data_IF_667220313458
#
_entry.id   IF_667220313458
#
_cell.length_a   1.000
_cell.length_b   1.000
_cell.length_c   1.000
_cell.angle_alpha   90.00
_cell.angle_beta   90.00
_cell.angle_gamma   90.00
#
_symmetry.space_group_name_H-M   'P 1'
#
loop_
_entity.id
_entity.type
_entity.pdbx_description
1 polymer ?
#
# COMPACT_ATOMS: atom_id res chain seq x y z
N UNK A 1 -30.31 -22.21 33.73
CA UNK A 1 -29.56 -20.86 33.68
C UNK A 1 -28.19 -20.24 34.35
N UNK A 2 -27.33 -21.26 34.83
CA UNK A 2 -26.14 -21.36 35.23
C UNK A 2 -25.02 -21.48 34.21
N UNK A 3 -25.26 -22.41 33.38
CA UNK A 3 -24.30 -22.93 32.18
C UNK A 3 -23.79 -21.73 30.90
N UNK A 4 -24.73 -20.93 30.66
CA UNK A 4 -24.85 -19.68 29.77
C UNK A 4 -23.91 -18.34 30.16
N UNK A 5 -24.00 -18.36 31.62
CA UNK A 5 -23.18 -17.31 31.93
C UNK A 5 -21.46 -17.55 31.97
N UNK A 6 -20.90 -19.09 31.83
CA UNK A 6 -19.51 -19.38 31.97
C UNK A 6 -19.07 -19.55 30.77
N UNK A 7 -20.00 -18.84 29.74
CA UNK A 7 -18.47 -18.40 28.05
C UNK A 7 -18.81 -17.29 28.00
N UNK A 8 -20.06 -16.01 28.49
CA UNK A 8 -19.96 -14.56 28.46
C UNK A 8 -18.78 -13.94 29.26
N UNK A 9 -18.24 -14.51 30.17
CA UNK A 9 -16.89 -14.40 31.03
C UNK A 9 -15.58 -14.06 30.15
N UNK A 10 -16.05 -15.06 29.33
CA UNK A 10 -14.54 -15.30 28.68
C UNK A 10 -14.11 -14.38 27.28
N UNK A 11 -15.32 -13.40 27.22
CA UNK A 11 -15.33 -12.46 25.59
C UNK A 11 -14.27 -10.78 26.18
N UNK A 12 -14.54 -10.75 27.21
CA UNK A 12 -13.85 -9.84 28.03
C UNK A 12 -12.47 -10.49 28.35
N UNK A 13 -11.76 -11.43 28.56
CA UNK A 13 -10.59 -12.12 29.17
C UNK A 13 -9.82 -12.52 26.98
N UNK A 14 -10.55 -12.49 26.16
CA UNK A 14 -9.81 -13.06 25.22
C UNK A 14 -9.54 -11.37 24.29
N UNK A 15 -10.57 -10.21 24.94
CA UNK A 15 -9.68 -9.16 24.22
C UNK A 15 -8.79 -8.41 25.52
N UNK A 16 -8.61 -8.61 26.87
CA UNK A 16 -7.97 -8.34 27.79
C UNK A 16 -6.12 -9.21 27.75
N UNK A 17 -6.37 -10.00 27.17
CA UNK A 17 -4.79 -10.81 26.88
C UNK A 17 -4.35 -9.66 25.69
N UNK A 18 -4.45 -8.80 25.12
CA UNK A 18 -3.73 -7.92 24.68
C UNK A 18 -3.11 -6.74 25.21
N UNK A 19 -3.07 -6.31 26.24
CA UNK A 19 -2.73 -5.46 26.86
C UNK A 19 -1.86 -5.59 28.22
N UNK A 20 -1.23 -6.64 28.35
CA UNK A 20 -0.17 -6.66 29.00
C UNK A 20 1.28 -7.48 28.69
N UNK A 21 1.56 -6.92 27.86
CA UNK A 21 3.23 -7.69 27.40
C UNK A 21 3.93 -6.40 27.62
N UNK A 22 4.63 -6.09 28.11
CA UNK A 22 5.49 -5.07 27.98
C UNK A 22 5.92 -4.04 27.05
N UNK A 23 6.40 -2.50 27.70
CA UNK A 23 6.50 -1.36 26.75
C UNK A 23 7.39 -1.42 25.43
N UNK A 24 6.36 -2.37 24.57
CA UNK A 24 7.29 -2.32 22.92
C UNK A 24 6.52 -2.84 22.31
N UNK A 25 5.14 -2.30 22.55
CA UNK A 25 4.13 -2.32 21.53
C UNK A 25 4.29 -1.31 20.66
N UNK A 26 4.59 -1.81 19.22
CA UNK A 26 4.28 -0.48 18.30
C UNK A 26 3.28 -0.25 17.75
N UNK A 27 3.02 0.80 17.39
CA UNK A 27 1.28 1.39 17.26
C UNK A 27 0.29 0.10 15.98
N UNK A 28 -1.08 0.34 16.82
CA UNK A 28 -1.90 -0.72 16.22
C UNK A 28 -1.77 -0.68 15.09
N UNK A 29 -1.75 0.06 14.36
CA UNK A 29 -1.08 -0.03 13.06
C UNK A 29 0.05 -0.52 12.85
N UNK A 30 -0.16 -1.78 11.71
CA UNK A 30 1.12 -1.89 10.87
C UNK A 30 1.62 -0.80 10.23
N UNK A 31 3.02 -0.06 9.86
CA UNK A 31 3.38 0.80 9.28
C UNK A 31 2.89 0.80 7.77
N UNK A 32 2.18 1.77 7.29
CA UNK A 32 1.34 1.08 5.98
C UNK A 32 2.57 0.61 5.35
N UNK A 33 1.68 -0.54 4.42
CA UNK A 33 2.91 -1.23 3.50
C UNK A 33 2.85 0.00 2.57
N UNK A 34 4.71 0.12 2.09
CA UNK A 34 4.61 1.56 1.22
C UNK A 34 3.45 0.78 0.08
N UNK A 35 2.65 1.99 -0.38
CA UNK A 35 1.72 2.05 -1.42
C UNK A 35 2.22 1.57 -2.08
N UNK A 36 1.30 0.07 -2.13
CA UNK A 36 1.62 -0.98 -3.71
C UNK A 36 1.30 0.07 -5.10
N UNK A 37 2.34 0.06 -5.81
CA UNK A 37 1.70 1.41 -6.74
C UNK A 37 0.49 1.09 -7.29
N UNK A 38 -0.38 1.39 -6.70
CA UNK A 38 -1.72 2.11 -7.11
C UNK A 38 -1.42 3.10 -8.20
N UNK A 39 -1.71 3.51 -9.28
CA UNK A 39 -0.91 4.56 -9.86
C UNK A 39 -2.07 5.92 -8.88
N UNK A 40 -1.41 6.67 -8.34
CA UNK A 40 -1.65 7.64 -7.93
C UNK A 40 -2.07 8.31 -9.50
N UNK A 41 -3.46 8.48 -9.41
CA UNK A 41 -4.05 9.60 -10.37
C UNK A 41 -4.28 11.03 -9.87
N UNK A 42 -2.28 10.89 -9.78
CA UNK A 42 -2.34 12.75 -9.68
C UNK A 42 -2.42 12.52 -11.71
N UNK A 43 -3.28 13.57 -11.96
CA UNK A 43 -3.42 14.01 -13.01
C UNK A 43 -2.12 14.68 -13.28
N UNK A 44 -1.18 13.98 -14.86
CA UNK A 44 0.09 14.42 -14.92
C UNK A 44 -0.28 16.13 -14.84
N UNK A 45 0.18 16.88 -14.09
CA UNK A 45 0.95 18.16 -14.58
C UNK A 45 1.58 18.14 -15.57
N UNK A 46 0.52 19.36 -17.08
CA UNK A 46 0.34 19.18 -17.90
C UNK A 46 1.38 18.03 -18.62
N UNK A 47 1.27 16.68 -19.40
CA UNK A 47 1.83 16.35 -20.72
C UNK A 47 2.82 17.30 -21.02
N UNK A 48 3.39 17.68 -20.95
CA UNK A 48 4.60 19.20 -21.72
C UNK A 48 4.89 17.72 -23.07
N UNK A 49 4.21 18.16 -23.92
CA UNK A 49 4.68 17.33 -25.28
C UNK A 49 6.19 17.44 -25.68
N UNK A 50 6.63 16.16 -25.72
CA UNK A 50 8.25 15.63 -26.43
C UNK A 50 8.04 16.64 -27.80
N UNK A 51 8.47 17.88 -27.59
CA UNK A 51 8.42 18.90 -28.86
C UNK A 51 9.07 17.83 -29.78
N UNK A 52 8.92 18.23 -30.87
CA UNK A 52 10.34 17.78 -31.93
C UNK A 52 10.41 18.97 -32.49
N UNK A 53 12.03 18.43 -32.79
CA UNK A 53 12.77 19.70 -32.87
C UNK A 53 13.48 19.59 -34.00
N UNK A 54 13.56 20.62 -35.18
CA UNK A 54 13.72 20.41 -36.22
C UNK A 54 15.46 20.52 -36.19
N UNK A 55 16.76 20.07 -36.80
CA UNK A 55 17.93 20.01 -36.25
C UNK A 55 18.76 20.82 -37.59
N UNK A 56 18.81 21.71 -37.68
CA UNK A 56 19.18 22.53 -38.72
C UNK A 56 20.79 22.30 -39.15
N UNK A 57 20.74 21.21 -39.94
CA UNK A 57 22.04 21.17 -40.67
C UNK A 57 22.48 22.00 -41.97
N UNK A 58 23.52 22.81 -41.33
CA UNK A 58 23.62 23.60 -42.15
C UNK A 58 24.42 23.55 -43.90
N UNK A 59 24.89 22.56 -43.47
CA UNK A 59 25.57 21.65 -45.14
C UNK A 59 24.87 20.32 -45.15
N UNK A 60 23.43 20.22 -44.99
CA UNK A 60 23.21 18.95 -45.62
C UNK A 60 22.13 19.16 -47.46
N UNK A 61 22.45 17.71 -47.58
CA UNK A 61 21.35 18.07 -49.14
C UNK A 61 20.57 18.22 -48.90
N UNK A 62 19.40 18.82 -49.67
CA UNK A 62 17.98 18.96 -49.37
C UNK A 62 17.07 18.00 -48.73
N UNK A 63 16.32 18.01 -48.20
CA UNK A 63 15.96 17.33 -46.96
C UNK A 63 14.50 16.61 -48.18
N UNK A 64 14.77 14.95 -48.08
CA UNK A 64 13.80 14.08 -48.70
C UNK A 64 12.31 14.92 -48.37
N UNK A 65 11.39 14.52 -49.35
CA UNK A 65 10.35 15.25 -49.47
C UNK A 65 9.36 14.50 -48.91
N UNK A 66 9.65 13.35 -48.15
CA UNK A 66 8.87 12.70 -47.54
C UNK A 66 8.90 12.29 -46.39
N UNK A 67 9.79 13.13 -45.98
CA UNK A 67 11.00 13.95 -44.45
C UNK A 67 9.67 14.83 -44.24
N UNK A 68 10.28 16.18 -44.84
CA UNK A 68 9.09 17.25 -45.00
C UNK A 68 7.65 17.08 -44.90
N UNK A 69 6.99 16.41 -45.34
CA UNK A 69 5.72 16.01 -45.10
C UNK A 69 5.32 15.26 -44.44
N UNK A 70 6.13 14.31 -43.57
CA UNK A 70 5.71 13.96 -42.48
C UNK A 70 6.04 14.94 -41.46
N UNK A 71 7.15 15.51 -41.06
CA UNK A 71 7.07 16.79 -40.27
C UNK A 71 5.70 17.71 -40.01
N UNK A 72 5.67 18.08 -40.94
CA UNK A 72 4.28 19.31 -41.62
C UNK A 72 2.85 18.28 -40.94
N UNK A 73 2.92 16.87 -40.82
CA UNK A 73 2.38 16.20 -40.33
C UNK A 73 2.05 15.79 -38.87
N UNK A 74 3.19 16.17 -38.62
CA UNK A 74 3.94 15.69 -36.56
C UNK A 74 3.10 17.62 -36.13
N UNK A 75 3.46 18.60 -36.80
CA UNK A 75 3.36 19.52 -36.38
C UNK A 75 1.97 19.69 -36.39
N UNK A 76 0.79 19.79 -37.08
CA UNK A 76 -0.31 19.60 -37.31
C UNK A 76 -1.13 18.07 -36.16
N UNK A 77 -0.26 17.77 -35.72
CA UNK A 77 -0.54 16.48 -34.85
C UNK A 77 -1.64 15.64 -35.76
N UNK A 78 -0.96 14.93 -37.01
CA UNK A 78 -1.64 14.02 -37.79
C UNK A 78 -0.58 12.76 -38.04
N UNK A 79 -0.48 12.53 -36.28
CA UNK A 79 0.49 11.01 -36.48
C UNK A 79 0.35 10.11 -37.67
N UNK A 80 -1.12 9.82 -37.86
CA UNK A 80 -1.40 8.59 -39.05
C UNK A 80 -1.08 9.13 -40.46
N UNK A 81 -1.21 10.49 -40.58
CA UNK A 81 -0.45 11.01 -41.74
C UNK A 81 0.78 10.58 -41.69
N UNK A 82 1.40 10.97 -40.60
CA UNK A 82 3.03 11.28 -40.99
C UNK A 82 3.90 9.48 -40.87
N UNK A 83 3.07 8.81 -40.22
CA UNK A 83 3.86 7.28 -39.98
C UNK A 83 4.17 6.51 -41.70
N UNK A 84 3.59 6.13 -42.35
CA UNK A 84 3.38 5.82 -43.71
C UNK A 84 4.73 6.73 -44.87
N UNK A 85 4.70 7.77 -44.30
CA UNK A 85 5.72 8.41 -44.78
C UNK A 85 6.99 8.02 -44.29
N UNK A 86 7.02 8.37 -42.76
CA UNK A 86 8.26 7.56 -42.37
C UNK A 86 8.57 6.56 -42.99
N UNK A 87 7.74 5.67 -42.25
CA UNK A 87 8.41 3.90 -42.75
C UNK A 87 8.76 4.18 -44.30
N UNK A 88 8.14 4.33 -44.92
CA UNK A 88 8.73 4.27 -46.93
C UNK A 88 9.79 5.35 -46.55
N UNK A 89 10.25 6.22 -45.59
CA UNK A 89 11.57 7.12 -45.79
C UNK A 89 12.71 6.07 -45.14
N UNK A 90 12.35 5.40 -44.20
CA UNK A 90 13.19 4.60 -43.20
C UNK A 90 13.54 2.96 -44.09
N UNK A 91 12.91 2.79 -44.97
CA UNK A 91 12.71 1.62 -45.78
C UNK A 91 14.09 1.75 -46.73
N UNK A 92 14.03 3.25 -47.48
CA UNK A 92 14.67 3.63 -48.59
C UNK A 92 16.38 4.07 -48.35
N UNK A 93 16.16 4.77 -46.68
CA UNK A 93 17.73 5.45 -46.21
C UNK A 93 17.64 4.76 -44.52
N UNK A 94 18.17 3.72 -44.37
CA UNK A 94 17.72 2.84 -42.83
C UNK A 94 18.84 3.53 -42.78
N UNK A 95 20.08 4.84 -42.79
CA UNK A 95 21.19 5.37 -41.93
C UNK A 95 20.13 6.41 -41.58
N UNK A 96 19.35 7.58 -42.05
CA UNK A 96 18.42 8.63 -41.24
C UNK A 96 18.13 8.36 -39.70
N UNK A 97 19.18 8.65 -39.34
CA UNK A 97 18.32 8.48 -37.52
C UNK A 97 17.36 9.94 -37.06
N UNK A 98 17.19 10.78 -38.15
CA UNK A 98 16.16 11.44 -37.87
C UNK A 98 15.00 11.25 -38.50
N UNK A 99 14.64 10.43 -39.21
CA UNK A 99 13.72 9.56 -39.73
C UNK A 99 13.42 8.23 -38.58
N UNK A 100 14.25 8.00 -38.24
CA UNK A 100 14.02 6.62 -36.93
C UNK A 100 13.13 7.43 -35.84
N UNK A 101 14.09 8.50 -35.62
CA UNK A 101 13.88 9.23 -34.13
C UNK A 101 11.76 9.95 -34.59
N UNK A 102 12.15 10.48 -35.54
CA UNK A 102 10.67 10.72 -35.76
C UNK A 102 9.06 9.72 -35.86
N UNK A 103 9.53 8.61 -36.44
CA UNK A 103 9.20 7.16 -36.59
C UNK A 103 9.02 6.69 -35.23
N UNK A 104 10.32 7.26 -34.10
CA UNK A 104 9.55 6.62 -32.78
C UNK A 104 8.66 7.32 -32.28
N UNK A 105 8.98 8.70 -32.28
CA UNK A 105 8.13 9.70 -31.39
C UNK A 105 6.75 9.48 -32.19
N UNK A 106 6.36 9.24 -33.66
CA UNK A 106 4.76 9.41 -34.27
C UNK A 106 4.41 7.86 -33.84
N UNK A 107 4.74 6.86 -33.56
CA UNK A 107 4.49 5.34 -32.94
C UNK A 107 3.99 5.65 -31.88
N UNK A 108 4.99 6.49 -30.59
CA UNK A 108 4.90 6.73 -29.44
C UNK A 108 3.05 7.35 -29.50
N UNK A 109 3.11 8.30 -29.87
CA UNK A 109 1.85 9.18 -30.14
C UNK A 109 0.79 8.24 -30.31
N UNK A 110 0.66 7.31 -31.63
CA UNK A 110 -0.63 6.45 -31.82
C UNK A 110 -0.54 5.27 -31.10
N UNK A 111 0.08 4.93 -29.31
CA UNK A 111 0.36 4.25 -28.29
C UNK A 111 1.20 2.86 -29.07
N UNK A 112 1.56 2.98 -29.90
CA UNK A 112 2.30 1.70 -30.28
C UNK A 112 3.65 1.73 -29.67
N UNK A 113 3.73 1.56 -28.48
CA UNK A 113 4.75 1.52 -27.66
C UNK A 113 6.02 0.74 -28.15
N UNK A 114 5.83 -0.80 -28.48
CA UNK A 114 7.18 -1.37 -29.12
C UNK A 114 7.67 -1.44 -30.27
N UNK A 115 6.52 -0.73 -31.14
CA UNK A 115 6.99 0.07 -32.39
C UNK A 115 8.12 0.94 -32.10
N UNK A 116 7.84 1.72 -30.91
CA UNK A 116 8.31 3.30 -31.00
C UNK A 116 9.67 3.27 -30.41
N UNK A 117 9.64 1.99 -29.49
CA UNK A 117 10.83 1.43 -29.02
C UNK A 117 12.30 1.01 -30.14
N UNK A 118 11.72 -0.03 -30.79
CA UNK A 118 12.57 -0.51 -32.28
C UNK A 118 13.15 0.94 -33.11
N UNK A 119 12.07 2.14 -32.93
CA UNK A 119 12.87 2.88 -34.20
C UNK A 119 13.55 4.13 -33.19
N UNK A 120 13.40 4.24 -31.88
CA UNK A 120 14.24 5.07 -31.11
C UNK A 120 16.03 4.43 -31.11
N UNK A 121 15.11 2.42 -30.96
CA UNK A 121 17.15 1.85 -31.09
C UNK A 121 18.13 2.42 -32.24
N UNK A 122 16.67 2.39 -33.34
CA UNK A 122 17.28 2.18 -34.77
C UNK A 122 17.91 3.90 -34.76
N UNK A 123 17.75 4.81 -34.26
CA UNK A 123 18.03 6.27 -34.37
C UNK A 123 18.76 6.08 -33.43
N UNK A 124 19.28 5.62 -32.24
CA UNK A 124 20.57 6.20 -31.47
C UNK A 124 21.68 4.45 -32.39
N UNK A 125 21.18 3.78 -32.74
CA UNK A 125 21.92 3.01 -33.65
C UNK A 125 22.65 3.61 -34.89
N UNK A 126 21.95 4.60 -35.47
CA UNK A 126 22.85 5.17 -36.54
C UNK A 126 23.31 6.21 -36.09
N UNK A 127 22.86 7.02 -35.25
CA UNK A 127 23.77 8.19 -34.39
C UNK A 127 23.98 8.50 -32.60
N UNK A 128 24.33 7.48 -32.37
CA UNK A 128 24.95 7.49 -30.95
C UNK A 128 24.97 8.87 -30.12
N UNK A 129 25.33 9.31 -30.27
CA UNK A 129 25.95 10.76 -29.90
C UNK A 129 24.59 12.26 -30.03
N UNK A 130 23.13 11.83 -29.95
CA UNK A 130 21.84 12.30 -30.38
C UNK A 130 21.25 12.58 -29.26
N UNK A 131 20.95 13.73 -28.38
CA UNK A 131 20.60 13.45 -26.83
C UNK A 131 19.18 12.97 -26.87
N UNK A 132 18.92 13.78 -27.98
CA UNK A 132 16.70 13.65 -27.84
C UNK A 132 16.53 11.82 -27.80
N UNK A 133 17.36 11.41 -28.78
CA UNK A 133 17.07 10.10 -29.84
C UNK A 133 17.48 9.12 -27.99
N UNK A 134 18.56 9.33 -27.72
CA UNK A 134 19.04 8.80 -26.05
C UNK A 134 17.64 9.20 -25.16
N UNK A 135 17.35 10.65 -24.60
CA UNK A 135 16.30 10.87 -23.87
C UNK A 135 15.24 9.87 -24.02
N UNK A 136 14.44 9.86 -25.26
CA UNK A 136 13.00 9.52 -25.73
C UNK A 136 13.64 7.77 -25.70
N UNK A 137 14.48 7.07 -26.12
CA UNK A 137 14.50 5.81 -25.83
C UNK A 137 14.66 5.21 -24.52
N UNK A 138 15.52 6.04 -23.75
CA UNK A 138 15.75 5.88 -22.38
C UNK A 138 14.49 5.91 -21.33
N UNK A 139 13.40 7.23 -21.64
CA UNK A 139 12.26 7.60 -21.19
C UNK A 139 11.47 5.82 -21.46
N UNK A 140 11.29 5.40 -22.58
CA UNK A 140 10.21 4.47 -23.23
C UNK A 140 10.47 3.27 -22.74
N UNK A 141 11.86 2.87 -22.17
CA UNK A 141 12.79 1.78 -21.41
C UNK A 141 12.51 2.21 -19.95
N UNK A 142 12.57 2.92 -19.41
CA UNK A 142 11.72 2.94 -18.08
C UNK A 142 9.99 2.74 -17.80
N UNK A 143 9.84 3.55 -18.25
CA UNK A 143 8.05 3.16 -18.65
C UNK A 143 7.88 1.69 -18.89
N UNK A 144 8.45 0.88 -19.34
CA UNK A 144 8.38 -0.38 -19.79
C UNK A 144 9.26 -1.18 -18.80
N UNK A 145 9.93 -0.74 -18.06
CA UNK A 145 10.66 -1.29 -16.92
C UNK A 145 11.91 -2.46 -17.39
N UNK A 146 12.23 -2.06 -18.64
CA UNK A 146 13.61 -2.31 -19.61
C UNK A 146 14.72 -1.81 -18.98
N UNK A 147 15.45 -3.12 -18.35
CA UNK A 147 16.61 -2.44 -17.31
C UNK A 147 17.92 -1.87 -18.48
N UNK A 148 17.56 -1.63 -19.34
CA UNK A 148 18.17 -1.00 -20.16
C UNK A 148 18.49 0.37 -20.27
N UNK A 149 17.28 0.54 -19.58
CA UNK A 149 17.17 2.54 -19.56
C UNK A 149 17.88 3.14 -19.17
N UNK A 150 18.15 2.77 -18.15
CA UNK A 150 19.42 3.39 -17.25
C UNK A 150 20.86 3.71 -18.27
N UNK A 151 21.32 2.93 -19.05
CA UNK A 151 22.35 3.29 -20.27
C UNK A 151 21.63 4.41 -21.11
N UNK A 152 20.90 4.50 -21.78
CA UNK A 152 20.44 5.61 -22.77
C UNK A 152 20.20 6.98 -21.55
N UNK A 153 19.23 6.88 -20.78
CA UNK A 153 19.34 8.13 -19.61
C UNK A 153 20.79 8.70 -19.41
N UNK A 154 21.75 7.72 -19.19
CA UNK A 154 22.68 8.49 -18.48
C UNK A 154 23.72 9.04 -19.69
N UNK A 155 23.39 8.12 -21.14
CA UNK A 155 23.91 8.76 -22.14
C UNK A 155 23.65 10.56 -22.75
N UNK A 156 22.40 10.27 -22.39
CA UNK A 156 21.34 11.00 -22.19
C UNK A 156 22.24 12.84 -21.53
N UNK A 157 22.34 12.59 -20.36
CA UNK A 157 22.83 13.39 -19.19
C UNK A 157 24.29 14.08 -20.01
N UNK A 158 24.99 13.17 -20.71
CA UNK A 158 26.50 13.72 -20.95
C UNK A 158 26.50 14.17 -22.64
N UNK A 159 25.09 14.40 -23.15
CA UNK A 159 25.30 14.83 -24.47
C UNK A 159 24.50 16.30 -24.10
N UNK A 160 24.14 17.39 -25.50
CA UNK A 160 24.00 18.62 -25.51
C UNK A 160 23.11 18.25 -25.98
N UNK A 161 21.39 18.90 -25.46
CA UNK A 161 20.37 19.04 -26.17
C UNK A 161 20.60 19.88 -27.56
N UNK A 162 19.62 19.49 -28.46
CA UNK A 162 19.77 20.63 -29.57
C UNK A 162 19.23 21.69 -29.78
N UNK A 163 17.99 21.64 -28.44
CA UNK A 163 17.18 22.74 -28.11
C UNK A 163 16.17 22.72 -26.86
N UNK A 164 15.61 23.96 -25.73
CA UNK A 164 15.47 23.65 -24.80
C UNK A 164 16.48 23.05 -23.80
N UNK A 165 17.76 23.31 -23.56
CA UNK A 165 18.92 22.86 -23.42
C UNK A 165 18.95 22.40 -21.60
N UNK A 166 18.24 23.34 -20.88
CA UNK A 166 18.11 23.01 -19.53
C UNK A 166 17.03 22.35 -18.79
N UNK A 167 15.45 22.46 -20.19
CA UNK A 167 14.87 21.55 -19.61
C UNK A 167 14.83 19.59 -20.36
N UNK A 168 15.69 19.59 -21.44
CA UNK A 168 15.87 18.54 -21.49
C UNK A 168 16.82 17.59 -20.64
N UNK A 169 18.28 18.37 -20.46
CA UNK A 169 18.65 17.91 -19.31
C UNK A 169 17.80 17.57 -17.54
N UNK A 170 17.39 18.52 -17.39
CA UNK A 170 16.38 18.17 -16.22
C UNK A 170 15.38 16.75 -16.17
N UNK A 171 15.02 17.04 -17.11
CA UNK A 171 14.10 15.60 -17.34
C UNK A 171 15.12 14.20 -17.42
N UNK A 172 16.22 14.15 -18.34
CA UNK A 172 17.12 13.22 -18.27
C UNK A 172 17.78 12.94 -16.91
N UNK A 173 18.20 13.44 -15.67
CA UNK A 173 18.88 13.46 -14.55
C UNK A 173 17.73 13.27 -13.74
N UNK A 174 16.39 13.76 -13.76
CA UNK A 174 15.27 13.20 -12.89
C UNK A 174 15.38 12.20 -13.50
N UNK A 175 14.66 11.26 -14.82
CA UNK A 175 14.32 10.51 -14.80
C UNK A 175 15.59 9.17 -15.02
N UNK A 176 16.36 9.56 -15.19
CA UNK A 176 17.75 8.42 -14.53
C UNK A 176 17.57 8.20 -13.38
N UNK A 177 17.58 9.14 -12.15
CA UNK A 177 17.33 8.87 -10.61
C UNK A 177 16.28 7.90 -10.40
N UNK A 178 14.90 8.11 -10.73
CA UNK A 178 13.73 7.71 -10.67
C UNK A 178 14.54 6.12 -11.20
N UNK A 179 14.58 5.73 -12.51
CA UNK A 179 15.18 4.38 -12.75
C UNK A 179 16.00 3.85 -11.65
N UNK A 180 17.16 4.72 -11.13
CA UNK A 180 18.19 3.78 -10.11
C UNK A 180 17.64 3.93 -9.14
N UNK A 181 16.42 4.67 -8.34
CA UNK A 181 16.26 4.49 -7.03
C UNK A 181 16.10 3.41 -6.28
N UNK A 182 15.56 2.20 -7.33
CA UNK A 182 15.59 1.10 -6.41
C UNK A 182 16.71 -0.12 -6.64
N UNK A 183 17.85 0.26 -6.99
CA UNK A 183 19.11 -0.46 -7.33
C UNK A 183 20.51 0.32 -6.37
N UNK A 184 20.67 1.76 -6.90
CA UNK A 184 21.48 2.61 -6.53
C UNK A 184 21.23 3.87 -6.08
N UNK A 185 20.77 3.76 -4.81
CA UNK A 185 19.79 5.01 -4.02
C UNK A 185 20.84 6.37 -4.03
N UNK A 186 22.33 5.82 -3.26
CA UNK A 186 22.71 6.99 -3.55
C UNK A 186 23.04 7.91 -4.81
N UNK A 187 23.45 7.13 -6.19
CA UNK A 187 23.75 7.65 -7.40
C UNK A 187 22.21 8.34 -7.83
N UNK A 188 21.34 7.69 -7.68
CA UNK A 188 19.85 8.74 -7.64
C UNK A 188 19.37 9.76 -6.73
N UNK A 189 19.90 9.56 -5.80
CA UNK A 189 19.95 11.32 -4.77
C UNK A 189 20.89 12.19 -5.37
N UNK A 190 22.11 11.76 -6.41
CA UNK A 190 22.94 12.41 -6.74
C UNK A 190 22.30 13.19 -7.91
N UNK A 191 21.71 12.46 -8.95
CA UNK A 191 20.56 12.55 -10.05
C UNK A 191 19.90 13.31 -9.69
N UNK A 192 18.75 13.77 -8.71
CA UNK A 192 18.01 14.49 -8.26
C UNK A 192 18.51 16.16 -7.75
N UNK A 193 19.99 15.80 -7.30
CA UNK A 193 20.37 17.06 -6.98
C UNK A 193 20.96 17.69 -8.21
N UNK A 194 21.44 16.99 -9.36
CA UNK A 194 21.61 17.73 -10.81
C UNK A 194 20.11 18.19 -11.52
N UNK A 195 18.90 17.83 -11.24
CA UNK A 195 17.76 17.83 -11.55
C UNK A 195 17.70 19.19 -11.39
N UNK A 196 17.34 19.43 -9.82
CA UNK A 196 17.41 20.65 -8.89
C UNK A 196 18.22 21.44 -9.79
N UNK A 197 19.32 21.40 -9.33
CA UNK A 197 20.45 22.61 -9.92
C UNK A 197 20.39 23.39 -11.23
N UNK A 198 19.62 22.39 -12.39
CA UNK A 198 19.25 22.91 -13.88
C UNK A 198 17.97 23.45 -13.38
N UNK A 199 16.78 23.12 -12.86
CA UNK A 199 15.66 23.55 -12.51
C UNK A 199 15.12 23.92 -11.12
N UNK A 200 16.01 24.75 -10.52
CA UNK A 200 15.53 25.40 -9.01
C UNK A 200 14.35 25.56 -8.59
N UNK A 201 13.40 25.45 -9.26
CA UNK A 201 11.90 25.81 -9.02
C UNK A 201 10.99 24.94 -9.23
N UNK A 202 11.33 23.62 -10.00
CA UNK A 202 10.77 22.62 -9.58
C UNK A 202 10.62 21.70 -8.46
N UNK A 203 9.33 21.61 -7.90
CA UNK A 203 8.76 20.34 -6.78
C UNK A 203 9.02 19.05 -6.78
N UNK A 204 9.51 18.29 -7.76
CA UNK A 204 9.52 17.37 -8.33
C UNK A 204 10.93 16.62 -7.39
N UNK A 205 11.99 17.42 -7.89
CA UNK A 205 13.85 16.05 -7.53
C UNK A 205 13.48 16.21 -6.10
N UNK A 206 12.86 17.34 -5.11
CA UNK A 206 13.02 17.05 -4.08
C UNK A 206 11.65 16.27 -2.98
N UNK A 207 10.68 16.12 -3.52
CA UNK A 207 9.38 15.11 -4.07
C UNK A 207 10.45 13.39 -3.91
N UNK A 208 11.08 13.46 -4.95
CA UNK A 208 11.54 12.05 -5.28
C UNK A 208 12.66 11.80 -4.22
N UNK A 209 13.50 12.80 -3.88
CA UNK A 209 14.37 12.65 -3.13
C UNK A 209 14.21 11.98 -1.52
N UNK A 210 12.85 12.89 -1.02
CA UNK A 210 12.11 12.70 0.29
C UNK A 210 11.56 11.60 -0.02
N UNK A 211 11.03 10.90 -0.84
CA UNK A 211 10.44 9.52 -1.41
C UNK A 211 11.84 8.47 -0.87
N UNK A 212 12.62 8.65 -1.64
CA UNK A 212 13.98 7.79 -1.26
C UNK A 212 14.72 8.06 0.12
N UNK A 213 14.98 9.22 0.74
CA UNK A 213 14.77 9.26 1.95
C UNK A 213 14.22 8.47 2.73
N UNK A 214 12.96 8.93 2.95
CA UNK A 214 11.42 8.03 3.76
C UNK A 214 12.12 6.47 3.50
N UNK A 215 12.17 6.15 2.13
CA UNK A 215 12.22 4.69 2.08
C UNK A 215 13.73 3.89 2.70
N UNK A 216 14.72 4.86 2.62
CA UNK A 216 15.66 5.06 3.69
C UNK A 216 15.73 5.17 5.16
N UNK A 217 14.51 5.09 5.92
CA UNK A 217 14.42 5.43 7.31
C UNK A 217 15.20 6.49 7.20
N UNK A 218 15.67 7.69 6.60
CA UNK A 218 16.40 9.24 6.56
C UNK A 218 15.67 9.85 6.43
N UNK A 219 14.43 9.54 8.24
CA UNK A 219 13.72 10.76 7.84
C UNK A 219 13.81 12.06 8.24
N UNK A 220 15.08 12.42 9.12
CA UNK A 220 15.22 13.85 9.17
C UNK A 220 15.50 14.73 7.67
N UNK A 221 16.50 13.65 6.83
CA UNK A 221 16.40 14.27 5.29
C UNK A 221 15.07 14.41 4.90
N UNK A 222 14.79 13.47 4.27
CA UNK A 222 13.25 13.41 4.11
C UNK A 222 12.31 14.61 4.46
N UNK A 223 12.11 14.52 5.70
CA UNK A 223 10.93 16.00 6.24
C UNK A 223 12.28 17.05 5.60
N UNK A 224 12.99 17.29 5.35
CA UNK A 224 13.92 19.00 4.88
C UNK A 224 13.14 18.61 3.26
N UNK A 225 13.55 17.58 2.27
CA UNK A 225 13.21 17.87 1.32
C UNK A 225 11.53 17.97 0.57
N UNK A 226 10.87 17.05 1.89
CA UNK A 226 9.12 17.30 1.36
C UNK A 226 8.53 19.16 1.93
N UNK A 227 9.41 19.76 2.59
CA UNK A 227 9.46 21.02 3.18
C UNK A 227 9.97 21.61 1.69
N UNK A 228 11.07 21.40 1.64
CA UNK A 228 11.33 21.90 -0.03
C UNK A 228 10.87 21.75 -1.22
N UNK A 229 10.08 20.84 -0.89
CA UNK A 229 8.62 20.68 -2.15
C UNK A 229 7.60 21.42 -1.83
N UNK A 230 7.35 21.35 -0.22
CA UNK A 230 6.22 22.73 -0.09
C UNK A 230 6.39 24.24 -0.85
N UNK A 231 7.63 24.27 -0.26
CA UNK A 231 8.53 25.70 -0.39
C UNK A 231 7.68 26.27 -2.23
N UNK A 232 8.15 25.41 -2.96
CA UNK A 232 8.51 25.06 -4.55
C UNK A 232 6.50 25.22 -4.94
N UNK A 233 5.96 24.41 -4.16
CA UNK A 233 4.18 24.24 -4.28
C UNK A 233 4.04 23.79 -3.02
N UNK A 234 3.12 24.59 -2.73
CA UNK A 234 2.57 24.82 -1.39
C UNK A 234 0.84 24.06 -1.27
N UNK A 235 0.89 22.90 -2.86
CA UNK A 235 -0.38 22.13 -3.26
C UNK A 235 0.02 20.76 -3.57
N UNK A 236 1.38 20.70 -3.19
CA UNK A 236 1.68 19.27 -3.38
C UNK A 236 0.85 18.40 -2.04
N UNK A 237 0.59 17.41 -3.05
CA UNK A 237 -0.13 16.29 -2.38
C UNK A 237 0.52 15.72 -1.52
N UNK A 238 1.76 15.17 -2.27
CA UNK A 238 2.47 14.18 -2.05
C UNK A 238 3.74 14.55 -1.11
N UNK A 239 3.76 15.89 -1.16
CA UNK A 239 4.61 16.87 -0.16
C UNK A 239 4.13 16.51 0.90
N UNK A 240 2.66 17.10 1.08
CA UNK A 240 2.04 16.85 2.42
C UNK A 240 2.01 15.24 2.99
N UNK A 241 1.40 14.15 2.25
CA UNK A 241 1.38 12.99 2.97
C UNK A 241 2.66 12.51 3.23
N UNK A 242 3.74 12.53 2.66
CA UNK A 242 5.15 12.15 2.73
C UNK A 242 5.41 12.99 4.40
N UNK A 243 5.12 14.27 4.07
CA UNK A 243 5.84 14.97 6.09
C UNK A 243 4.71 14.21 7.10
N UNK A 244 3.24 14.10 6.74
CA UNK A 244 2.67 13.55 7.71
C UNK A 244 2.70 12.17 8.05
N UNK A 245 3.65 11.12 7.42
CA UNK A 245 3.66 9.97 7.35
C UNK A 245 4.94 10.22 8.49
N UNK A 246 6.35 10.88 8.27
CA UNK A 246 7.17 11.18 8.70
C UNK A 246 7.26 11.97 10.21
N UNK A 247 5.88 12.37 10.42
CA UNK A 247 5.19 12.85 11.64
C UNK A 247 4.58 12.20 12.85
N UNK A 248 3.68 11.45 11.82
CA UNK A 248 2.65 9.88 12.37
C UNK A 248 4.30 9.07 13.26
N UNK A 249 5.11 8.45 11.91
CA UNK A 249 6.11 7.76 13.18
C UNK A 249 7.42 8.29 14.27
N UNK A 250 7.40 9.88 14.23
CA UNK A 250 7.68 10.60 15.12
C UNK A 250 6.69 10.42 16.66
N UNK A 251 5.76 9.87 16.03
CA UNK A 251 4.16 10.56 17.41
C UNK A 251 3.87 11.56 17.43
N UNK A 252 4.00 12.69 16.24
CA UNK A 252 4.22 14.15 16.32
C UNK A 252 2.57 14.39 15.26
N UNK A 253 1.49 13.98 15.96
CA UNK A 253 0.57 13.90 15.30
C UNK A 253 -0.14 15.73 14.70
N UNK A 254 0.08 16.31 15.85
CA UNK A 254 -0.50 17.89 15.77
C UNK A 254 -0.28 18.28 14.38
N UNK A 255 1.17 18.30 14.08
CA UNK A 255 2.02 18.00 13.06
C UNK A 255 1.75 17.85 12.04
N UNK A 256 1.22 16.46 12.10
CA UNK A 256 0.29 15.92 10.65
C UNK A 256 -0.91 16.12 10.79
N UNK A 257 -1.45 16.10 11.38
CA UNK A 257 -2.98 17.04 11.14
C UNK A 257 -3.07 18.18 11.20
N UNK A 258 -2.00 19.24 11.58
CA UNK A 258 -2.07 20.63 10.71
C UNK A 258 -1.72 20.57 9.21
N UNK A 259 -0.63 20.04 8.84
CA UNK A 259 -0.02 20.06 7.40
C UNK A 259 -1.46 19.87 6.68
N UNK A 260 -2.47 18.34 6.91
CA UNK A 260 -3.53 17.46 6.31
C UNK A 260 -4.41 18.29 6.13
N UNK A 261 -4.88 19.55 7.37
CA UNK A 261 -5.89 19.83 7.37
C UNK A 261 -5.57 21.04 6.36
N UNK A 262 -4.62 21.65 6.36
CA UNK A 262 -4.18 22.89 5.85
C UNK A 262 -4.31 22.90 4.05
N UNK A 263 -4.01 21.70 4.02
CA UNK A 263 -4.15 20.93 2.33
C UNK A 263 -5.59 21.21 1.91
N UNK A 264 -6.52 20.22 3.20
CA UNK A 264 -8.03 19.93 2.79
C UNK A 264 -8.69 21.69 2.52
N UNK A 265 -8.20 22.73 3.20
CA UNK A 265 -8.82 24.37 3.19
C UNK A 265 -8.25 24.53 1.84
N UNK A 266 -7.37 24.29 0.93
CA UNK A 266 -7.18 24.22 -0.46
C UNK A 266 -7.85 23.65 -1.62
N UNK A 267 -7.91 22.60 -0.68
CA UNK A 267 -8.80 21.18 -1.99
C UNK A 267 -9.63 19.93 -0.56
N UNK A 268 -10.69 20.23 -0.66
CA UNK A 268 -11.48 19.71 0.49
C UNK A 268 -12.17 18.23 -0.48
N UNK A 269 -11.47 18.25 -1.59
CA UNK A 269 -11.52 16.88 -2.33
C UNK A 269 -11.06 15.95 -2.24
N UNK A 270 -10.08 15.99 -1.81
CA UNK A 270 -8.76 15.42 -2.18
C UNK A 270 -8.96 13.87 -1.09
N UNK A 271 -9.31 12.99 -1.82
CA UNK A 271 -9.43 11.73 -1.04
C UNK A 271 -8.56 11.26 -0.31
N UNK A 272 -7.15 11.23 -0.70
CA UNK A 272 -5.99 10.98 0.01
C UNK A 272 -5.57 11.54 1.22
N UNK A 273 -5.81 12.83 0.94
CA UNK A 273 -5.71 13.88 2.23
C UNK A 273 -6.58 13.03 3.37
N UNK A 274 -7.63 13.61 3.07
CA UNK A 274 -8.92 12.68 3.78
C UNK A 274 -8.61 11.01 4.54
N UNK A 275 -8.03 10.49 4.01
CA UNK A 275 -7.75 8.97 4.05
C UNK A 275 -6.44 9.41 5.11
N UNK A 276 -5.30 9.95 4.81
CA UNK A 276 -4.30 10.03 5.66
C UNK A 276 -4.37 10.74 6.96
N UNK A 277 -5.37 12.20 6.94
CA UNK A 277 -6.02 12.47 7.68
C UNK A 277 -6.80 11.40 8.87
N UNK A 278 -7.30 10.74 8.68
CA UNK A 278 -8.14 9.90 9.49
C UNK A 278 -7.43 8.71 10.10
N UNK A 279 -6.15 8.31 9.36
CA UNK A 279 -5.27 7.14 9.62
C UNK A 279 -4.67 8.06 11.09
N UNK A 280 -4.14 9.83 10.67
CA UNK A 280 -3.77 10.01 11.54
C UNK A 280 -4.41 10.24 13.21
N UNK A 281 -5.45 10.79 12.54
CA UNK A 281 -6.64 10.97 13.93
C UNK A 281 -7.05 9.54 14.29
N UNK A 282 -6.92 8.62 14.08
CA UNK A 282 -6.86 7.13 14.07
C UNK A 282 -6.11 7.22 15.66
N UNK A 283 -4.32 7.25 14.92
CA UNK A 283 -3.38 7.05 15.58
C UNK A 283 -3.30 8.26 16.95
N UNK A 284 -3.85 9.26 16.35
CA UNK A 284 -3.97 10.17 18.10
C UNK A 284 -4.95 9.70 18.92
N UNK A 285 -6.17 8.53 18.73
CA UNK A 285 -7.10 8.26 19.40
C UNK A 285 -8.27 8.97 19.10
N UNK A 286 -8.43 9.92 18.13
CA UNK A 286 -9.41 10.43 18.02
C UNK A 286 -10.35 9.92 16.81
N UNK A 287 -10.98 9.10 17.78
CA UNK A 287 -11.70 7.79 16.72
C UNK A 287 -12.97 8.28 16.05
N UNK A 288 -13.56 9.24 16.69
CA UNK A 288 -15.07 9.86 15.89
C UNK A 288 -14.71 10.44 14.90
N UNK A 289 -13.46 11.51 14.65
CA UNK A 289 -13.00 11.91 13.54
C UNK A 289 -12.29 11.38 12.83
N UNK A 290 -11.68 10.36 13.11
CA UNK A 290 -10.96 9.36 12.31
C UNK A 290 -11.80 8.70 11.25
N UNK A 291 -12.72 8.47 11.73
CA UNK A 291 -14.41 7.92 11.20
C UNK A 291 -14.86 8.97 10.17
N UNK A 292 -15.07 10.13 10.56
CA UNK A 292 -15.42 10.99 9.44
C UNK A 292 -14.58 11.35 8.17
N UNK A 293 -13.46 11.41 8.83
CA UNK A 293 -12.24 11.84 7.62
C UNK A 293 -12.07 10.43 6.49
N UNK A 294 -12.04 9.07 7.28
CA UNK A 294 -12.17 7.94 6.35
C UNK A 294 -13.24 7.80 5.86
N UNK A 295 -14.65 8.13 6.30
CA UNK A 295 -15.47 8.40 5.31
C UNK A 295 -15.86 9.14 4.33
N UNK A 296 -15.54 10.49 4.40
CA UNK A 296 -15.16 11.31 3.62
C UNK A 296 -14.25 10.88 2.13
N UNK A 297 -12.83 9.82 2.59
CA UNK A 297 -12.16 9.49 1.58
C UNK A 297 -12.98 7.94 0.79
N UNK A 298 -13.61 7.33 1.71
CA UNK A 298 -13.99 6.25 0.91
C UNK A 298 -14.88 6.85 0.13
N UNK A 299 -15.83 7.46 0.72
CA UNK A 299 -16.81 7.97 -0.71
C UNK A 299 -16.57 8.73 -1.89
N UNK A 300 -15.21 9.38 -1.55
CA UNK A 300 -14.67 9.51 -2.75
C UNK A 300 -13.59 9.20 -3.81
N UNK A 301 -13.25 7.95 -2.75
CA UNK A 301 -12.86 7.00 -3.89
C UNK A 301 -13.44 5.55 -3.25
N UNK A 302 -14.43 5.00 -3.86
CA UNK A 302 -15.55 3.91 -3.15
C UNK A 302 -14.52 2.67 -3.70
N UNK A 303 -13.27 2.40 -4.55
CA UNK A 303 -13.03 1.76 -4.77
C UNK A 303 -11.35 1.44 -4.48
N UNK A 304 -10.79 1.91 -3.09
CA UNK A 304 -9.80 2.02 -2.95
C UNK A 304 -9.71 1.14 -1.47
N UNK A 305 -9.53 -0.28 -1.41
CA UNK A 305 -9.80 -1.18 -0.80
C UNK A 305 -8.55 -1.01 0.64
N UNK A 306 -7.25 -0.09 0.56
CA UNK A 306 -6.97 -0.14 1.54
C UNK A 306 -7.71 0.71 2.36
N UNK A 307 -8.32 2.29 1.85
CA UNK A 307 -9.10 2.99 3.00
C UNK A 307 -10.41 2.49 3.50
N UNK A 308 -10.79 1.56 3.13
CA UNK A 308 -12.01 1.01 3.45
C UNK A 308 -11.62 -0.36 4.33
N UNK A 309 -10.49 -0.48 4.40
CA UNK A 309 -9.98 -1.81 5.68
C UNK A 309 -9.56 -0.77 6.84
N UNK A 310 -8.95 0.36 6.49
CA UNK A 310 -8.56 1.47 7.67
C UNK A 310 -9.94 1.97 8.11
N UNK A 311 -10.73 1.91 7.57
CA UNK A 311 -11.97 2.29 7.85
C UNK A 311 -12.58 1.34 9.11
N UNK A 312 -12.52 -0.24 8.51
CA UNK A 312 -13.72 -1.08 9.06
C UNK A 312 -12.68 -1.02 10.56
N UNK A 313 -10.86 -1.04 10.39
CA UNK A 313 -10.29 -1.38 11.50
C UNK A 313 -10.52 -0.87 12.42
N UNK A 314 -11.48 1.21 12.06
CA UNK A 314 -11.46 2.15 13.15
C UNK A 314 -12.41 1.67 14.02
N UNK A 315 -13.78 1.29 13.10
CA UNK A 315 -15.17 1.05 13.51
C UNK A 315 -14.53 -0.28 14.66
N UNK A 316 -14.55 -1.42 13.99
CA UNK A 316 -13.66 -2.37 15.00
C UNK A 316 -13.14 -1.90 15.96
N UNK A 317 -12.40 -1.04 16.54
CA UNK A 317 -11.49 -0.48 17.35
C UNK A 317 -12.29 0.39 18.41
N UNK A 318 -13.97 1.15 18.03
CA UNK A 318 -14.28 1.88 18.33
C UNK A 318 -15.38 1.22 18.85
N UNK A 319 -15.44 -0.48 18.66
CA UNK A 319 -16.42 -1.57 19.47
C UNK A 319 -17.75 -0.84 18.33
N UNK A 320 -17.38 -0.30 17.37
CA UNK A 320 -19.05 0.08 16.17
C UNK A 320 -19.10 -1.18 15.18
N UNK A 321 -19.20 -2.50 15.83
CA UNK A 321 -19.45 -3.56 15.06
C UNK A 321 -20.11 -3.83 14.18
N UNK A 322 -21.78 -3.42 14.44
CA UNK A 322 -22.57 -3.14 13.31
C UNK A 322 -22.23 -2.16 12.04
N UNK A 323 -21.32 -1.85 12.29
CA UNK A 323 -20.55 -0.76 10.95
C UNK A 323 -19.64 -1.78 10.63
N UNK A 324 -18.75 -2.29 11.44
CA UNK A 324 -17.57 -3.53 10.61
C UNK A 324 -18.26 -4.31 9.89
N UNK A 325 -18.63 -4.75 10.37
CA UNK A 325 -19.73 -5.82 9.79
C UNK A 325 -20.32 -6.18 8.41
N UNK A 326 -20.73 -5.12 7.83
CA UNK A 326 -20.69 -4.70 6.32
C UNK A 326 -19.34 -4.01 5.63
N UNK A 327 -18.61 -3.16 5.90
CA UNK A 327 -17.31 -3.29 5.63
C UNK A 327 -16.33 -4.59 5.42
N UNK A 328 -16.24 -5.42 6.07
CA UNK A 328 -15.44 -6.53 5.96
C UNK A 328 -16.60 -7.19 4.81
N UNK A 329 -17.79 -7.05 4.88
CA UNK A 329 -18.47 -8.19 3.79
C UNK A 329 -18.15 -7.71 2.67
N UNK A 330 -17.92 -6.21 2.35
CA UNK A 330 -17.82 -5.30 1.22
C UNK A 330 -16.51 -6.42 0.66
N UNK A 331 -15.10 -5.64 1.67
CA UNK A 331 -14.20 -6.38 1.26
C UNK A 331 -14.17 -7.47 0.94
N UNK A 332 -14.82 -8.78 1.81
CA UNK A 332 -14.88 -9.80 1.07
C UNK A 332 -15.62 -10.01 -0.07
N UNK A 333 -16.06 -9.45 -0.60
CA UNK A 333 -16.81 -9.48 -2.47
C UNK A 333 -16.04 -9.31 -3.05
N UNK A 334 -14.79 -8.27 -2.49
CA UNK A 334 -13.46 -8.21 -3.64
C UNK A 334 -12.66 -8.90 -3.49
N UNK A 335 -12.42 -9.67 -2.19
CA UNK A 335 -11.07 -10.51 -2.10
C UNK A 335 -12.02 -11.63 -1.32
N UNK A 336 -12.24 -12.95 -1.94
CA UNK A 336 -13.27 -13.68 -1.42
C UNK A 336 -12.35 -15.22 -0.33
N UNK A 337 -10.81 -14.95 -0.67
CA UNK A 337 -9.54 -16.03 -0.44
C UNK A 337 -9.28 -15.28 0.71
N UNK A 338 -9.24 -13.94 1.02
CA UNK A 338 -8.49 -13.66 2.06
C UNK A 338 -8.72 -14.05 3.67
N UNK A 339 -7.78 -15.06 4.22
CA UNK A 339 -8.39 -15.72 5.06
C UNK A 339 -8.19 -14.32 6.50
N UNK A 340 -7.62 -13.31 6.53
CA UNK A 340 -8.05 -12.69 7.68
C UNK A 340 -8.81 -11.89 7.66
N UNK A 341 -9.18 -11.50 6.05
CA UNK A 341 -10.78 -10.74 6.19
C UNK A 341 -12.19 -11.27 6.88
N UNK A 342 -12.12 -13.04 6.45
CA UNK A 342 -12.75 -13.71 7.09
C UNK A 342 -13.18 -13.61 9.11
N UNK A 343 -11.51 -13.45 9.44
CA UNK A 343 -11.54 -13.54 10.61
C UNK A 343 -12.07 -12.40 11.03
N UNK A 344 -11.65 -11.20 10.62
CA UNK A 344 -11.65 -10.18 10.99
C UNK A 344 -13.83 -9.71 11.15
N UNK A 345 -14.12 -10.29 9.97
CA UNK A 345 -15.59 -10.42 10.20
C UNK A 345 -16.18 -11.47 10.80
N UNK A 346 -15.60 -12.57 11.31
CA UNK A 346 -16.40 -13.42 12.39
C UNK A 346 -15.95 -13.09 13.57
N UNK A 347 -15.01 -11.90 14.10
CA UNK A 347 -14.88 -11.44 15.33
C UNK A 347 -15.70 -10.22 15.36
N UNK A 348 -16.27 -9.41 14.35
CA UNK A 348 -17.23 -8.39 14.83
C UNK A 348 -18.80 -8.94 14.62
N UNK A 349 -18.56 -10.42 13.98
CA UNK A 349 -20.43 -10.76 14.24
C UNK A 349 -19.93 -11.44 15.90
N UNK A 350 -19.36 -11.67 16.32
CA UNK A 350 -18.57 -12.45 17.95
C UNK A 350 -18.95 -11.27 19.00
N UNK A 351 -18.41 -10.30 18.66
CA UNK A 351 -18.57 -9.27 19.38
C UNK A 351 -20.10 -8.79 19.61
N UNK A 352 -20.65 -8.98 18.22
CA UNK A 352 -22.50 -8.72 18.42
C UNK A 352 -23.23 -10.08 18.50
N UNK A 353 -22.59 -10.54 19.06
CA UNK A 353 -23.03 -12.05 20.13
C UNK A 353 -23.63 -12.52 19.04
N UNK A 354 -23.79 -12.74 17.65
CA UNK A 354 -24.05 -13.77 16.70
C UNK A 354 -23.41 -14.99 16.08
N UNK A 355 -23.37 -15.41 16.91
CA UNK A 355 -22.03 -16.38 17.37
C UNK A 355 -22.11 -17.78 15.69
N UNK A 356 -23.18 -18.22 15.81
CA UNK A 356 -23.81 -19.03 14.62
C UNK A 356 -23.55 -18.22 13.51
N UNK A 357 -23.66 -17.08 12.75
CA UNK A 357 -23.00 -16.46 11.63
C UNK A 357 -21.33 -16.21 11.85
N UNK A 358 -20.31 -15.94 13.30
CA UNK A 358 -19.07 -15.95 13.16
C UNK A 358 -18.40 -17.54 12.87
N UNK A 359 -19.10 -18.38 13.33
CA UNK A 359 -18.50 -19.64 13.07
C UNK A 359 -18.06 -20.28 11.33
N UNK A 360 -18.73 -19.76 10.84
CA UNK A 360 -18.76 -20.13 9.31
C UNK A 360 -17.24 -19.70 8.83
N UNK A 361 -17.13 -18.38 9.08
CA UNK A 361 -16.43 -17.29 9.25
C UNK A 361 -15.04 -17.56 9.56
N UNK A 362 -15.14 -18.14 11.25
CA UNK A 362 -13.28 -18.79 11.05
C UNK A 362 -13.09 -19.63 10.78
N UNK A 363 -14.14 -20.70 10.04
CA UNK A 363 -13.67 -21.60 9.37
C UNK A 363 -13.04 -21.85 7.90
N UNK A 364 -13.72 -20.61 7.73
CA UNK A 364 -13.62 -20.32 6.47
C UNK A 364 -11.90 -19.68 6.42
N UNK A 365 -11.27 -18.66 6.99
CA UNK A 365 -10.27 -18.18 7.70
C UNK A 365 -9.23 -19.28 7.85
N UNK A 366 -9.64 -20.17 8.82
CA UNK A 366 -8.97 -21.38 8.51
C UNK A 366 -8.53 -21.84 7.67
N UNK A 367 -9.68 -22.28 6.80
CA UNK A 367 -9.69 -23.43 5.41
C UNK A 367 -8.72 -22.94 4.45
N UNK A 368 -8.42 -21.34 4.64
CA UNK A 368 -7.57 -20.76 3.11
C UNK A 368 -6.38 -20.31 4.01
N UNK A 369 -6.34 -20.56 5.58
CA UNK A 369 -4.73 -20.26 6.04
C UNK A 369 -4.83 -21.01 7.37
N UNK A 370 -4.14 -22.48 7.20
CA UNK A 370 -4.43 -23.56 8.50
C UNK A 370 -2.93 -23.30 9.48
N UNK A 371 -2.69 -22.83 9.41
CA UNK A 371 -1.47 -22.04 10.48
C UNK A 371 -1.76 -20.67 11.20
N UNK A 372 -2.99 -20.29 10.82
CA UNK A 372 -4.03 -18.81 11.66
C UNK A 372 -4.02 -19.15 13.04
N UNK A 373 -3.11 -19.67 13.61
CA UNK A 373 -3.54 -20.73 15.38
C UNK A 373 -4.79 -19.64 16.18
N UNK A 374 -4.78 -18.37 15.64
CA UNK A 374 -5.71 -17.07 16.61
C UNK A 374 -7.21 -17.31 16.11
N UNK A 375 -7.53 -18.00 14.66
CA UNK A 375 -9.01 -18.46 13.87
C UNK A 375 -8.98 -19.52 14.88
N UNK A 376 -8.84 -20.34 15.15
CA UNK A 376 -8.76 -21.72 15.95
C UNK A 376 -9.34 -21.37 17.25
N UNK A 377 -8.99 -20.71 18.04
CA UNK A 377 -9.42 -19.93 18.73
C UNK A 377 -10.44 -19.21 18.84
N UNK A 378 -10.69 -18.23 17.93
CA UNK A 378 -12.04 -17.59 17.98
C UNK A 378 -13.35 -18.64 17.43
N UNK A 379 -12.73 -19.36 16.37
CA UNK A 379 -13.70 -20.47 16.47
C UNK A 379 -14.51 -21.14 17.81
N UNK A 380 -13.26 -21.80 18.39
CA UNK A 380 -13.38 -22.51 19.47
C UNK A 380 -14.42 -21.80 20.81
N UNK A 381 -14.57 -20.26 20.65
CA UNK A 381 -14.98 -19.38 21.29
C UNK A 381 -16.73 -19.31 20.65
N UNK A 382 -16.73 -19.05 19.37
CA UNK A 382 -18.34 -18.97 18.83
C UNK A 382 -18.83 -20.65 18.96
N UNK A 383 -18.21 -21.96 18.65
CA UNK A 383 -18.76 -22.71 18.89
C UNK A 383 -19.23 -23.40 20.35
N UNK A 384 -18.18 -22.81 21.30
CA UNK A 384 -18.62 -22.61 22.80
C UNK A 384 -19.87 -22.47 23.55
N UNK A 385 -20.37 -20.95 22.75
CA UNK A 385 -21.42 -19.90 22.53
C UNK A 385 -23.28 -20.52 21.97
N UNK A 386 -22.51 -21.45 21.20
CA UNK A 386 -23.52 -22.16 19.99
C UNK A 386 -23.74 -23.89 20.94
N UNK A 387 -22.84 -24.13 22.11
CA UNK A 387 -22.97 -25.15 22.94
C UNK A 387 -22.38 -26.70 22.11
N UNK A 388 -21.43 -25.93 21.37
CA UNK A 388 -21.09 -27.34 20.02
C UNK A 388 -19.11 -27.68 20.55
N UNK A 389 -19.58 -28.09 22.01
CA UNK A 389 -18.43 -28.77 22.63
C UNK A 389 -17.56 -29.39 21.79
N UNK A 390 -17.64 -30.50 21.23
CA UNK A 390 -16.95 -31.43 20.14
C UNK A 390 -15.93 -30.04 19.47
N UNK A 391 -16.67 -28.94 19.14
CA UNK A 391 -16.01 -28.22 17.91
C UNK A 391 -15.10 -27.38 19.26
N UNK A 392 -15.24 -27.19 20.27
CA UNK A 392 -14.12 -26.63 20.78
C UNK A 392 -13.00 -27.58 21.14
N UNK A 393 -13.31 -28.47 21.48
CA UNK A 393 -12.10 -29.64 22.08
C UNK A 393 -11.39 -29.81 20.77
N UNK A 394 -11.76 -30.08 19.35
CA UNK A 394 -10.82 -30.25 18.15
C UNK A 394 -10.14 -28.59 18.09
N UNK A 395 -11.04 -27.76 18.11
CA UNK A 395 -10.21 -26.47 17.40
C UNK A 395 -9.31 -26.02 18.39
N UNK A 396 -8.95 -25.91 19.97
CA UNK A 396 -8.36 -26.16 20.59
C UNK A 396 -7.01 -26.97 20.55
N UNK A 397 -7.57 -28.29 20.24
CA UNK A 397 -6.55 -29.34 19.96
C UNK A 397 -5.45 -28.74 19.31
N UNK A 398 -6.16 -28.46 18.02
CA UNK A 398 -5.62 -28.12 16.72
C UNK A 398 -4.84 -26.70 16.71
N UNK A 399 -5.57 -25.86 17.78
CA UNK A 399 -4.30 -24.29 18.19
C UNK A 399 -3.43 -25.13 18.90
N UNK A 400 -3.37 -26.16 19.51
CA UNK A 400 -1.99 -26.23 20.81
C UNK A 400 -1.03 -26.75 20.14
N UNK A 401 -1.19 -27.07 18.52
CA UNK A 401 -0.07 -27.81 17.81
C UNK A 401 0.94 -26.50 16.89
N UNK A 402 -0.05 -25.20 17.00
CA UNK A 402 0.73 -23.28 16.81
C UNK A 402 0.95 -22.53 17.39
N UNK A 403 0.31 -23.02 18.71
CA UNK A 403 0.45 -21.56 19.51
C UNK A 403 0.11 -22.20 21.27
N UNK A 404 1.17 -21.92 21.40
CA UNK A 404 1.24 -22.44 23.21
C UNK A 404 -0.22 -21.90 23.82
N UNK A 405 -0.88 -23.03 24.71
CA UNK A 405 -1.61 -23.09 25.40
C UNK A 405 -1.80 -21.88 26.36
N UNK A 406 -2.93 -21.36 26.71
CA UNK A 406 -3.25 -19.82 27.81
C UNK A 406 -3.71 -20.39 28.80
N UNK A 407 -4.03 -19.86 30.05
CA UNK A 407 -5.13 -20.28 30.90
C UNK A 407 -6.75 -20.20 30.20
N UNK A 408 -7.01 -19.27 29.71
CA UNK A 408 -8.18 -19.11 29.19
C UNK A 408 -8.39 -20.31 28.01
N UNK A 409 -7.48 -21.12 27.25
CA UNK A 409 -7.65 -21.93 26.33
C UNK A 409 -7.67 -22.84 26.95
N UNK A 410 -6.93 -23.79 28.14
CA UNK A 410 -7.36 -24.79 29.18
C UNK A 410 -8.88 -24.26 29.82
N UNK A 411 -9.15 -23.40 30.16
CA UNK A 411 -10.65 -23.17 31.02
C UNK A 411 -11.95 -23.55 30.04
N UNK A 412 -11.58 -23.06 28.66
CA UNK A 412 -12.13 -23.09 27.54
C UNK A 412 -12.78 -24.84 27.22
N UNK A 413 -11.03 -25.68 27.73
CA UNK A 413 -11.18 -26.69 27.28
C UNK A 413 -12.10 -27.84 28.14
N UNK A 414 -11.18 -27.25 29.49
CA UNK A 414 -12.18 -27.57 30.65
C UNK A 414 -13.76 -27.93 30.69
N UNK A 415 -14.10 -26.65 30.62
CA UNK A 415 -15.69 -26.38 30.58
C UNK A 415 -16.23 -27.13 29.31
N UNK A 416 -15.52 -27.19 28.04
CA UNK A 416 -16.26 -28.16 27.11
C UNK A 416 -16.34 -29.65 27.55
N UNK A 417 -15.24 -30.29 28.44
CA UNK A 417 -14.89 -31.62 28.54
C UNK A 417 -16.11 -32.08 29.60
N UNK A 418 -16.74 -30.72 30.93
CA UNK A 418 -17.27 -31.21 31.12
C UNK A 418 -18.79 -31.04 31.13
N UNK A 419 -19.19 -30.31 30.41
CA UNK A 419 -20.67 -29.87 29.74
C UNK A 419 -20.92 -31.84 28.86
N UNK A 420 -19.69 -32.38 28.41
CA UNK A 420 -19.45 -33.59 27.93
C UNK A 420 -19.74 -34.51 28.50
N UNK A 421 -19.59 -34.44 30.11
CA UNK A 421 -19.35 -35.32 31.30
C UNK A 421 -18.09 -36.13 31.05
N UNK A 422 -16.88 -35.67 30.67
CA UNK A 422 -15.87 -36.34 30.63
C UNK A 422 -15.28 -35.52 31.46
N UNK A 423 -15.40 -36.17 33.16
CA UNK A 423 -14.86 -35.34 34.26
C UNK A 423 -13.53 -35.65 34.19
N UNK A 424 -13.04 -37.31 33.63
CA UNK A 424 -11.28 -37.21 33.92
C UNK A 424 -10.32 -36.05 33.21
N UNK A 425 -10.93 -35.43 32.14
CA UNK A 425 -10.23 -34.42 30.91
C UNK A 425 -10.93 -33.41 31.77
N UNK A 426 -11.89 -32.97 32.25
CA UNK A 426 -12.57 -31.87 32.33
C UNK A 426 -11.42 -31.19 33.55
N UNK A 427 -11.29 -32.32 34.64
CA UNK A 427 -10.75 -32.12 36.10
C UNK A 427 -8.78 -31.70 35.11
N UNK A 428 -8.24 -32.31 34.72
CA UNK A 428 -7.23 -32.78 34.02
C UNK A 428 -6.98 -30.67 33.90
N UNK A 429 -7.63 -30.40 32.42
CA UNK A 429 -7.87 -29.09 32.33
C UNK A 429 -7.59 -27.68 33.48
N UNK A 430 -8.89 -28.26 34.75
CA UNK A 430 -9.25 -26.82 35.49
C UNK A 430 -8.03 -26.76 36.25
N UNK A 431 -7.16 -27.71 36.42
CA UNK A 431 -6.01 -28.17 37.53
C UNK A 431 -4.72 -27.48 36.67
N UNK A 432 -4.39 -27.24 34.97
CA UNK A 432 -3.83 -26.55 34.26
C UNK A 432 -4.09 -25.26 34.10
N UNK A 433 -5.09 -24.78 33.79
CA UNK A 433 -6.01 -23.34 34.06
C UNK A 433 -5.29 -22.76 35.39
N UNK A 434 -5.69 -23.45 36.53
CA UNK A 434 -5.33 -22.52 37.88
C UNK A 434 -3.93 -22.99 38.16
N UNK A 435 -2.72 -23.59 37.55
CA UNK A 435 -1.49 -23.64 37.64
C UNK A 435 -1.05 -22.33 37.06
N UNK A 436 -1.38 -22.15 36.04
CA UNK A 436 -1.30 -21.23 35.09
C UNK A 436 -1.95 -19.60 35.04
N UNK A 437 -2.85 -19.63 35.68
CA UNK A 437 -3.97 -18.49 35.73
C UNK A 437 -3.09 -17.23 36.53
N UNK A 438 -2.57 -17.79 37.61
CA UNK A 438 -2.06 -16.96 38.67
C UNK A 438 -2.91 -16.12 39.47
N UNK A 439 -3.91 -15.73 39.75
CA UNK A 439 -4.87 -15.12 40.62
C UNK A 439 -5.34 -14.09 38.88
N UNK A 440 -5.09 -14.48 38.25
CA UNK A 440 -5.46 -13.31 36.84
C UNK A 440 -6.84 -13.74 36.62
N UNK A 441 -7.69 -14.23 36.93
CA UNK A 441 -8.84 -14.66 36.02
C UNK A 441 -9.81 -15.24 38.12
N UNK A 442 -10.08 -14.34 38.97
CA UNK A 442 -10.47 -14.49 40.14
C UNK A 442 -12.08 -15.47 39.91
N UNK A 443 -12.98 -14.95 39.06
CA UNK A 443 -13.90 -15.73 38.66
C UNK A 443 -14.01 -16.96 38.17
N UNK A 444 -13.19 -17.03 36.83
CA UNK A 444 -13.11 -18.45 36.56
C UNK A 444 -12.27 -19.47 37.56
N UNK A 445 -11.50 -19.12 38.05
CA UNK A 445 -10.42 -19.74 39.14
C UNK A 445 -11.23 -19.87 40.19
N UNK A 446 -12.29 -19.46 40.89
CA UNK A 446 -13.26 -20.18 41.95
C UNK A 446 -14.55 -20.73 40.93
N UNK A 447 -14.96 -20.38 39.89
CA UNK A 447 -15.93 -21.45 39.38
C UNK A 447 -15.13 -22.79 39.02
N UNK A 448 -13.48 -22.82 38.72
CA UNK A 448 -12.61 -24.08 38.77
C UNK A 448 -12.69 -24.91 39.39
N UNK A 449 -12.03 -24.37 40.87
CA UNK A 449 -12.20 -24.64 42.25
C UNK A 449 -13.45 -25.22 42.66
N UNK A 450 -15.00 -24.77 42.53
CA UNK A 450 -15.85 -25.53 42.92
C UNK A 450 -16.43 -26.24 42.08
N UNK A 451 -16.00 -26.54 40.57
CA UNK A 451 -16.53 -27.56 39.76
C UNK A 451 -15.91 -28.47 40.00
N UNK A 452 -14.78 -28.80 40.33
CA UNK A 452 -13.37 -29.57 40.78
C UNK A 452 -14.43 -30.15 42.09
N UNK A 453 -14.54 -29.87 43.23
CA UNK A 453 -14.77 -30.13 44.01
C UNK A 453 -16.77 -31.57 43.91
N UNK A 454 -16.66 -31.30 42.66
CA UNK A 454 -18.01 -31.76 42.16
C UNK A 454 -17.62 -33.02 41.30
N UNK A 455 -16.51 -32.84 40.85
CA UNK A 455 -16.34 -34.15 39.50
C UNK A 455 -15.43 -34.88 39.85
N UNK A 456 -14.67 -34.56 40.93
CA UNK A 456 -13.52 -35.52 41.67
C UNK A 456 -13.93 -36.01 42.49
N UNK A 457 -13.53 -37.52 42.27
CA UNK A 457 -13.49 -38.35 43.24
C UNK A 457 -13.27 -38.28 44.47
N UNK A 458 -14.25 -37.76 45.95
CA UNK A 458 -13.80 -37.64 47.03
C UNK A 458 -12.76 -38.63 47.43
N UNK A 459 -11.40 -38.50 48.09
CA UNK A 459 -10.73 -39.31 48.78
C UNK A 459 -11.09 -40.09 49.85
#
# INVERSE_FOLDING_TARGET
MEASKLFACCLLALTAGVCSVGQDAGPPFAPPSPPSSSQSSSQPHSRRSVHHVQVPDDDSPAQPEELTAAEAAIEKKDYAAAEPLLRKLVDREPASYVAWFDLGFVENSLGKQDESIAAYRKSVAAKPDVFESNLNLGLQLAKTGQADAEQFLQAATHLKPTSHGAEGQYRAWLSLGETMAKTKRDEALAAYQQAEALQPKEAEPHLSAGDLLEQENKYAQAEQEYRQALALDARSTDAVIGLANIYMRGRRFPKAEHCLRTLLTADANSAAVHIQLGRVLAAEGKTDAAIAELQAGVTLTPGDDAAQRDLAEVYESAGKNDLAEPAYRALLASHPNEAELHRRLGQALLRQKKFAEAQPEFISAIKLKPDLGEAYGDLAFAAGENKEYPVVIRALDARAKLLKDTPITYFMRASAYDHLRDYKNAAANFHLFLNTANGKYPDQEWQAKHRLIAIEPKK
#
